data_IF_035908193038
#
_entry.id   IF_035908193038
#
_cell.length_a   1.000
_cell.length_b   1.000
_cell.length_c   1.000
_cell.angle_alpha   90.00
_cell.angle_beta   90.00
_cell.angle_gamma   90.00
#
_symmetry.space_group_name_H-M   'P 1'
#
loop_
_entity.id
_entity.type
_entity.pdbx_description
1 polymer ?
#
# COMPACT_ATOMS: atom_id res chain seq x y z
N UNK A 1 7.01 33.93 -33.90
CA UNK A 1 7.39 32.27 -33.15
C UNK A 1 5.96 31.75 -33.57
N UNK A 2 5.73 30.17 -34.13
CA UNK A 2 4.77 30.22 -34.50
C UNK A 2 4.47 28.73 -35.06
N UNK A 3 5.60 27.85 -35.07
CA UNK A 3 4.88 26.09 -35.12
C UNK A 3 6.09 25.54 -34.15
N UNK A 4 5.34 24.90 -33.05
CA UNK A 4 6.07 23.75 -32.23
C UNK A 4 5.75 22.62 -33.54
N UNK A 5 6.70 21.70 -33.01
CA UNK A 5 6.97 20.72 -33.72
C UNK A 5 5.40 19.55 -33.39
N UNK A 6 4.69 19.87 -32.34
CA UNK A 6 3.55 19.35 -31.90
C UNK A 6 2.21 19.90 -32.41
N UNK A 7 1.17 19.80 -32.48
CA UNK A 7 0.00 20.42 -32.58
C UNK A 7 -0.46 20.24 -30.81
N UNK A 8 -0.45 21.08 -30.51
CA UNK A 8 -1.53 21.30 -29.07
C UNK A 8 -3.20 21.42 -29.24
N UNK A 9 -3.42 20.41 -28.58
CA UNK A 9 -4.83 19.94 -28.31
C UNK A 9 -5.25 20.90 -27.22
N UNK A 10 -6.24 22.11 -27.06
CA UNK A 10 -6.66 22.44 -25.54
C UNK A 10 -6.76 21.49 -24.75
N UNK A 11 -7.84 20.68 -24.91
CA UNK A 11 -8.65 19.29 -24.41
C UNK A 11 -7.36 18.69 -23.87
N UNK A 12 -6.36 18.55 -24.32
CA UNK A 12 -5.69 17.38 -23.56
C UNK A 12 -4.70 18.76 -22.80
N UNK A 13 -4.48 20.03 -22.82
CA UNK A 13 -3.87 20.87 -22.02
C UNK A 13 -4.97 20.69 -20.55
N UNK A 14 -5.77 21.05 -21.05
CA UNK A 14 -7.02 21.30 -19.85
C UNK A 14 -6.78 20.58 -19.16
N UNK A 15 -6.73 18.84 -19.45
CA UNK A 15 -7.12 17.49 -18.24
C UNK A 15 -5.61 17.67 -17.43
N UNK A 16 -4.43 18.01 -18.64
CA UNK A 16 -3.00 18.34 -17.82
C UNK A 16 -3.18 19.39 -16.61
N UNK A 17 -4.00 20.05 -16.92
CA UNK A 17 -3.56 20.92 -15.81
C UNK A 17 -5.00 20.41 -15.13
N UNK A 18 -5.96 20.54 -14.68
CA UNK A 18 -7.02 19.38 -14.18
C UNK A 18 -6.41 18.90 -13.02
N UNK A 19 -5.71 17.90 -13.76
CA UNK A 19 -5.02 16.81 -12.99
C UNK A 19 -3.83 17.35 -11.75
N UNK A 20 -2.95 18.03 -12.08
CA UNK A 20 -1.66 18.96 -11.79
C UNK A 20 -2.57 19.95 -10.48
N UNK A 21 -3.60 20.11 -10.76
CA UNK A 21 -4.45 21.18 -9.74
C UNK A 21 -5.59 20.79 -9.05
N UNK A 22 -5.73 19.75 -9.48
CA UNK A 22 -6.72 18.67 -8.50
C UNK A 22 -6.42 18.93 -7.09
N UNK A 23 -6.10 19.08 -6.22
CA UNK A 23 -4.94 19.31 -5.18
C UNK A 23 -6.01 20.64 -4.48
N UNK A 24 -6.17 21.45 -5.29
CA UNK A 24 -6.18 23.25 -5.36
C UNK A 24 -7.14 22.66 -4.85
N UNK A 25 -8.51 22.25 -5.66
CA UNK A 25 -10.06 21.68 -4.61
C UNK A 25 -10.33 20.85 -4.47
N UNK A 26 -9.22 20.12 -3.68
CA UNK A 26 -9.87 19.24 -2.83
C UNK A 26 -10.39 19.23 -1.64
N UNK A 27 -11.35 18.88 -1.35
CA UNK A 27 -12.41 18.75 0.01
C UNK A 27 -12.47 17.49 0.79
N UNK A 28 -12.22 17.41 1.69
CA UNK A 28 -12.54 16.36 2.49
C UNK A 28 -13.76 16.43 2.83
N UNK A 29 -14.55 15.11 2.43
CA UNK A 29 -15.82 14.41 2.16
C UNK A 29 -16.18 13.14 2.96
N UNK A 30 -17.37 12.75 3.46
CA UNK A 30 -17.18 11.12 4.29
C UNK A 30 -16.83 10.58 3.39
N UNK A 31 -17.09 10.35 1.64
CA UNK A 31 -16.46 9.56 0.76
C UNK A 31 -14.77 9.28 0.50
N UNK A 32 -14.25 10.24 0.70
CA UNK A 32 -12.59 10.67 0.47
C UNK A 32 -12.17 10.54 1.87
N UNK A 33 -12.67 11.27 2.83
CA UNK A 33 -12.35 10.49 4.09
C UNK A 33 -12.53 9.26 4.39
N UNK A 34 -13.11 8.26 4.06
CA UNK A 34 -13.14 6.99 3.99
C UNK A 34 -12.36 6.31 3.36
N UNK A 35 -12.51 6.55 2.20
CA UNK A 35 -11.10 6.04 1.25
C UNK A 35 -9.78 6.14 1.61
N UNK A 36 -9.58 7.25 2.02
CA UNK A 36 -8.05 7.68 2.78
C UNK A 36 -8.11 6.92 4.10
N UNK A 37 -8.92 6.69 4.69
CA UNK A 37 -9.05 6.35 6.00
C UNK A 37 -8.51 4.54 6.10
N UNK A 38 -9.42 4.22 5.03
CA UNK A 38 -9.05 2.55 4.82
C UNK A 38 -7.77 2.44 3.90
N UNK A 39 -7.96 3.00 3.23
CA UNK A 39 -6.03 2.65 2.43
C UNK A 39 -5.00 2.92 2.59
N UNK A 40 -5.00 4.45 3.48
CA UNK A 40 -3.52 4.51 3.92
C UNK A 40 -3.53 4.54 5.55
N UNK A 41 -4.30 4.24 6.39
CA UNK A 41 -4.16 3.97 7.20
C UNK A 41 -4.27 2.19 8.00
N UNK A 42 -5.76 2.06 7.68
CA UNK A 42 -6.23 0.47 8.52
C UNK A 42 -5.81 -0.62 7.63
N UNK A 43 -5.45 -0.37 5.69
CA UNK A 43 -4.53 -1.32 5.20
C UNK A 43 -3.07 -1.67 5.97
N UNK A 44 -2.24 -0.18 5.57
CA UNK A 44 -0.67 -0.81 6.31
C UNK A 44 -0.98 -0.92 7.35
N UNK A 45 -1.64 -0.51 8.58
CA UNK A 45 -1.56 -1.15 9.69
C UNK A 45 -2.06 -2.56 10.02
N UNK A 46 -3.22 -3.18 8.74
CA UNK A 46 -2.90 -4.37 9.31
C UNK A 46 -1.82 -5.85 8.60
N UNK A 47 -1.36 -4.74 7.63
CA UNK A 47 -0.14 -5.35 7.03
C UNK A 47 0.76 -5.48 7.81
N UNK A 48 1.52 -4.20 8.53
CA UNK A 48 2.46 -4.26 9.10
C UNK A 48 1.62 -5.31 10.86
N UNK A 49 1.00 -4.98 11.21
CA UNK A 49 0.40 -6.32 12.78
C UNK A 49 0.76 -7.40 11.53
N UNK A 50 0.16 -8.19 11.27
CA UNK A 50 0.83 -9.27 10.62
C UNK A 50 2.09 -9.55 10.60
N UNK A 51 2.87 -8.55 9.99
CA UNK A 51 4.47 -9.03 9.46
C UNK A 51 4.72 -9.22 11.42
N UNK A 52 4.42 -8.07 11.71
CA UNK A 52 5.19 -7.86 13.17
C UNK A 52 4.99 -9.15 14.06
N UNK A 53 3.44 -10.10 13.79
CA UNK A 53 3.12 -10.77 14.43
C UNK A 53 3.58 -12.29 13.93
N UNK A 54 3.83 -12.96 12.81
CA UNK A 54 4.69 -13.72 12.05
C UNK A 54 5.72 -13.53 11.71
N UNK A 55 6.46 -12.84 11.63
CA UNK A 55 8.10 -12.30 11.56
C UNK A 55 8.57 -13.11 12.36
N UNK A 56 9.36 -14.34 11.79
CA UNK A 56 10.36 -15.09 12.80
C UNK A 56 9.76 -16.12 13.66
N UNK A 57 8.25 -16.01 13.70
CA UNK A 57 7.33 -17.14 14.22
C UNK A 57 7.94 -19.16 14.04
N UNK A 58 7.78 -18.66 12.37
CA UNK A 58 8.34 -19.98 12.09
C UNK A 58 8.86 -20.55 11.58
N UNK A 59 9.98 -21.68 11.56
CA UNK A 59 11.09 -22.20 10.92
C UNK A 59 10.94 -23.39 9.89
N UNK A 60 10.47 -23.35 8.98
CA UNK A 60 10.29 -24.69 8.24
C UNK A 60 11.70 -25.23 8.07
N UNK A 61 12.89 -24.67 8.06
CA UNK A 61 14.03 -25.40 7.29
C UNK A 61 14.64 -26.65 8.09
N UNK A 62 14.31 -27.97 7.21
CA UNK A 62 14.73 -29.23 7.74
C UNK A 62 13.76 -29.77 8.54
N UNK A 63 12.78 -29.13 8.51
CA UNK A 63 11.74 -30.16 9.80
C UNK A 63 11.17 -31.05 9.42
N UNK A 64 11.16 -32.25 10.20
CA UNK A 64 10.69 -33.44 9.82
C UNK A 64 9.22 -33.89 10.38
N UNK A 65 8.57 -34.92 9.63
CA UNK A 65 7.11 -34.81 9.92
C UNK A 65 6.82 -35.14 11.64
N UNK A 66 6.27 -34.31 12.25
CA UNK A 66 5.80 -34.35 13.88
C UNK A 66 6.57 -33.49 14.28
N UNK A 67 7.71 -32.73 13.83
CA UNK A 67 8.46 -31.52 14.53
C UNK A 67 7.89 -30.26 14.35
N UNK A 68 7.91 -30.07 15.78
CA UNK A 68 7.52 -28.56 16.11
C UNK A 68 8.24 -27.45 14.75
N UNK A 69 6.84 -26.54 14.30
CA UNK A 69 7.42 -25.05 13.32
C UNK A 69 7.52 -24.24 14.46
N UNK A 70 6.66 -23.52 15.10
CA UNK A 70 7.25 -22.76 15.78
C UNK A 70 8.72 -22.72 16.54
N UNK A 71 9.08 -21.73 16.20
CA UNK A 71 10.70 -21.50 16.97
C UNK A 71 10.51 -21.72 18.38
N UNK A 72 8.93 -20.81 19.07
CA UNK A 72 8.65 -20.99 20.40
C UNK A 72 8.89 -22.31 21.28
N UNK A 73 7.93 -23.09 20.50
CA UNK A 73 7.92 -24.78 20.79
C UNK A 73 8.60 -25.79 20.55
N UNK A 74 9.56 -25.56 19.27
CA UNK A 74 10.41 -26.14 19.60
C UNK A 74 11.67 -26.12 20.42
N UNK A 75 12.21 -24.64 20.97
CA UNK A 75 12.92 -24.42 21.82
C UNK A 75 12.57 -25.25 23.13
N UNK A 76 11.42 -25.17 23.64
CA UNK A 76 10.51 -26.15 24.55
C UNK A 76 10.33 -27.56 24.71
N UNK A 77 10.91 -28.01 23.73
CA UNK A 77 10.86 -29.63 23.33
C UNK A 77 12.22 -30.12 23.43
N UNK A 78 13.10 -29.36 23.59
CA UNK A 78 14.53 -29.69 23.42
C UNK A 78 15.40 -29.70 24.99
#
# INVERSE_FOLDING_TARGET
MGHGPVKIDPAIERFSRMREDAYIGFRWTRRTTRTFALGFIVAPAIIYYLADTYTHKWDFRGKLKGQPLDIKEAAASS
#
